data_IF_238809060034
#
_entry.id   IF_238809060034
#
_cell.length_a   1.000
_cell.length_b   1.000
_cell.length_c   1.000
_cell.angle_alpha   90.00
_cell.angle_beta   90.00
_cell.angle_gamma   90.00
#
_symmetry.space_group_name_H-M   'P 1'
#
loop_
_entity.id
_entity.type
_entity.pdbx_description
1 polymer ?
#
# COMPACT_ATOMS: atom_id res chain seq x y z
N UNK A 1 -2.57 -16.41 -6.22
CA UNK A 1 -2.08 -14.99 -6.32
C UNK A 1 -0.90 -15.36 -6.00
N UNK A 2 -0.27 -16.47 -5.28
CA UNK A 2 1.54 -16.48 -4.55
C UNK A 2 2.16 -16.86 -6.33
N UNK A 3 1.56 -17.75 -6.72
CA UNK A 3 1.84 -18.43 -8.12
C UNK A 3 2.01 -17.61 -9.20
N UNK A 4 1.58 -16.83 -9.47
CA UNK A 4 1.68 -15.41 -10.35
C UNK A 4 2.46 -14.57 -10.10
N UNK A 5 2.79 -14.11 -8.40
CA UNK A 5 3.11 -13.09 -7.86
C UNK A 5 4.89 -13.80 -8.22
N UNK A 6 4.97 -14.94 -7.60
CA UNK A 6 6.25 -15.53 -8.03
C UNK A 6 7.03 -15.72 -9.59
N UNK A 7 6.17 -16.03 -10.55
CA UNK A 7 6.03 -15.94 -11.69
C UNK A 7 6.85 -14.34 -12.10
N UNK A 8 5.71 -13.50 -11.57
CA UNK A 8 6.17 -11.95 -12.14
C UNK A 8 7.35 -11.68 -11.65
N UNK A 9 7.93 -11.92 -10.18
CA UNK A 9 9.26 -11.50 -9.45
C UNK A 9 10.05 -12.61 -10.74
N UNK A 10 10.21 -13.58 -10.93
CA UNK A 10 11.39 -14.40 -12.12
C UNK A 10 11.67 -13.34 -13.87
N UNK A 11 10.29 -12.73 -13.79
CA UNK A 11 10.26 -12.00 -15.16
C UNK A 11 10.53 -10.89 -15.15
N UNK A 12 10.28 -10.11 -14.02
CA UNK A 12 10.19 -8.81 -14.33
C UNK A 12 11.25 -8.15 -13.06
N UNK A 13 11.53 -9.31 -12.21
CA UNK A 13 12.35 -8.82 -11.06
C UNK A 13 11.98 -7.90 -10.15
N UNK A 14 10.58 -7.75 -9.78
CA UNK A 14 9.54 -7.91 -9.05
C UNK A 14 7.80 -8.47 -9.17
N UNK A 15 7.59 -8.64 -7.99
CA UNK A 15 6.52 -9.64 -7.62
C UNK A 15 5.33 -8.67 -8.12
N UNK A 16 5.27 -7.61 -7.35
CA UNK A 16 3.96 -6.67 -7.47
C UNK A 16 4.65 -4.82 -7.56
N UNK A 17 4.27 -4.20 -8.32
CA UNK A 17 4.36 -2.37 -8.27
C UNK A 17 3.84 -1.97 -7.85
N UNK A 18 2.49 -2.33 -7.73
CA UNK A 18 1.55 -1.30 -7.26
C UNK A 18 0.21 -1.90 -6.35
N UNK A 19 0.00 -1.95 -5.32
CA UNK A 19 -0.46 -2.67 -4.64
C UNK A 19 -1.80 -1.34 -4.82
N UNK A 20 -3.48 -1.94 -4.43
CA UNK A 20 -4.25 -0.84 -4.15
C UNK A 20 -5.27 -1.46 -3.05
N UNK A 21 -5.66 -1.20 -2.23
CA UNK A 21 -6.75 -1.31 -1.17
C UNK A 21 -7.84 -0.56 -0.74
N UNK A 22 -9.08 -0.83 -0.73
CA UNK A 22 -9.86 -0.11 0.29
C UNK A 22 -9.62 0.35 2.01
N UNK A 23 -9.29 -0.86 3.10
CA UNK A 23 -8.67 -0.50 3.61
C UNK A 23 -7.30 -0.49 3.87
N UNK A 24 -6.95 0.35 5.20
CA UNK A 24 -5.40 0.47 5.24
C UNK A 24 -4.62 -0.83 5.86
N UNK A 25 -3.79 -0.77 6.10
CA UNK A 25 -2.65 -1.75 6.64
C UNK A 25 -2.83 -1.72 8.03
N UNK A 26 -2.57 -2.77 9.02
CA UNK A 26 -2.52 -2.72 9.95
C UNK A 26 -2.01 -1.76 11.06
N UNK A 27 -1.86 -0.75 12.06
CA UNK A 27 -1.20 -0.07 12.23
C UNK A 27 -0.62 0.77 11.66
N UNK A 28 -1.21 1.33 10.24
CA UNK A 28 -0.72 2.39 9.11
C UNK A 28 -2.04 2.75 8.66
N UNK A 29 -2.12 4.49 9.01
CA UNK A 29 -3.32 4.81 8.40
C UNK A 29 -4.68 4.11 9.05
N UNK A 30 -4.61 3.22 10.14
CA UNK A 30 -5.93 2.78 10.40
C UNK A 30 -6.24 3.44 11.82
N UNK A 31 -7.92 3.47 12.22
CA UNK A 31 -8.22 4.37 13.44
C UNK A 31 -8.54 3.08 14.23
N UNK A 32 -8.45 3.78 15.59
CA UNK A 32 -9.19 2.74 16.64
C UNK A 32 -10.74 2.50 16.93
N UNK A 33 -11.66 3.22 16.13
CA UNK A 33 -12.72 2.35 15.58
C UNK A 33 -12.71 1.46 15.47
N UNK A 34 -13.79 -0.46 15.70
CA UNK A 34 -14.21 -1.14 15.10
C UNK A 34 -14.19 -1.21 13.57
N UNK A 35 -14.85 -0.69 12.96
CA UNK A 35 -14.41 -0.74 10.96
C UNK A 35 -13.45 -0.59 11.15
N UNK A 36 -12.95 0.65 11.27
CA UNK A 36 -11.07 0.79 10.92
C UNK A 36 -9.59 0.42 11.18
N UNK A 37 -10.05 -0.73 11.78
CA UNK A 37 -8.78 -1.47 12.01
C UNK A 37 -8.44 -1.87 10.73
N UNK A 38 -7.05 -2.06 10.77
CA UNK A 38 -6.18 -1.53 9.01
C UNK A 38 -6.00 -3.79 9.40
N UNK A 39 -6.09 -4.22 8.20
CA UNK A 39 -6.27 -5.55 7.75
C UNK A 39 -4.68 -6.34 7.89
N UNK A 40 -4.63 -7.08 8.22
CA UNK A 40 -2.71 -7.56 9.07
C UNK A 40 -2.52 -8.49 7.92
N UNK A 41 -3.51 -9.12 6.63
CA UNK A 41 -2.98 -9.51 5.62
C UNK A 41 -2.29 -8.69 4.37
N UNK A 42 -2.34 -7.41 4.99
CA UNK A 42 -1.86 -6.51 3.65
C UNK A 42 -0.82 -6.61 4.12
N UNK A 43 -0.18 -6.10 5.76
CA UNK A 43 1.64 -5.80 6.35
C UNK A 43 2.02 -7.49 5.47
N UNK A 44 1.44 -8.57 5.93
CA UNK A 44 2.05 -9.95 5.08
C UNK A 44 2.39 -9.47 3.76
N UNK A 45 1.36 -8.80 2.30
CA UNK A 45 1.65 -9.05 1.46
C UNK A 45 2.56 -7.96 1.47
N UNK A 46 2.41 -6.66 1.72
CA UNK A 46 3.69 -5.60 1.75
C UNK A 46 5.38 -6.37 1.80
N UNK A 47 5.46 -7.18 3.21
CA UNK A 47 6.71 -7.62 3.47
C UNK A 47 6.90 -8.86 2.67
N UNK A 48 5.66 -9.26 1.79
CA UNK A 48 6.63 -10.45 1.00
C UNK A 48 6.30 -10.08 -0.89
N UNK A 49 6.09 -8.99 -1.18
CA UNK A 49 5.89 -8.93 -2.64
C UNK A 49 6.52 -7.44 -2.79
N UNK A 50 6.15 -6.82 -1.59
CA UNK A 50 7.19 -5.77 -1.86
C UNK A 50 6.85 -4.56 -2.93
N UNK A 51 5.91 -3.86 -2.76
CA UNK A 51 4.91 -3.27 -4.04
C UNK A 51 6.27 -1.85 -4.00
N UNK A 52 6.44 -1.09 -5.07
CA UNK A 52 6.69 0.32 -4.65
C UNK A 52 5.59 0.85 -4.52
N UNK A 53 4.73 1.28 -4.28
CA UNK A 53 3.26 1.87 -3.75
C UNK A 53 2.25 0.60 -3.30
N UNK A 54 1.97 1.85 -2.31
CA UNK A 54 0.26 1.00 -1.75
C UNK A 54 -0.43 2.01 -1.55
N UNK A 55 -1.76 1.71 -2.43
CA UNK A 55 -2.63 2.95 -2.13
C UNK A 55 -4.10 2.71 -1.76
N UNK A 56 -4.33 3.18 -0.70
CA UNK A 56 -5.39 2.45 0.26
C UNK A 56 -6.46 3.83 0.25
N UNK A 57 -7.65 4.00 1.15
CA UNK A 57 -8.50 5.06 1.18
C UNK A 57 -9.01 4.62 2.86
N UNK A 58 -10.34 5.26 2.81
CA UNK A 58 -11.42 4.80 4.25
C UNK A 58 -10.80 6.15 5.27
N UNK A 59 -9.91 6.81 5.60
CA UNK A 59 -9.61 7.51 6.62
C UNK A 59 -9.87 8.65 6.27
N UNK A 60 -11.06 9.15 6.75
CA UNK A 60 -11.48 10.45 6.73
C UNK A 60 -10.65 11.55 7.32
N UNK A 61 -9.83 12.33 6.87
CA UNK A 61 -8.82 12.87 8.16
C UNK A 61 -9.38 14.18 8.57
N UNK A 62 -10.25 13.87 10.25
CA UNK A 62 -10.87 14.52 11.04
C UNK A 62 -9.80 15.98 11.15
N UNK A 63 -9.86 16.99 10.80
CA UNK A 63 -9.01 18.01 10.82
C UNK A 63 -8.47 18.02 12.39
N UNK A 64 -7.46 17.83 12.45
CA UNK A 64 -6.49 17.64 13.83
C UNK A 64 -5.24 16.55 14.06
N UNK A 65 -5.48 15.53 13.03
CA UNK A 65 -4.51 14.27 13.35
C UNK A 65 -3.39 14.66 12.06
N UNK A 66 -2.35 15.36 12.37
CA UNK A 66 -1.05 15.47 11.11
C UNK A 66 -0.59 13.96 11.46
N UNK A 67 -1.28 13.21 10.94
CA UNK A 67 -0.75 11.37 10.27
C UNK A 67 -0.26 11.83 9.13
N UNK A 68 0.94 11.97 8.51
CA UNK A 68 1.37 11.90 7.46
C UNK A 68 0.42 10.70 6.53
N UNK A 69 -0.24 11.51 5.23
CA UNK A 69 -0.89 11.01 4.09
C UNK A 69 -0.22 9.61 3.49
N UNK A 70 1.17 9.86 3.73
CA UNK A 70 2.49 8.59 2.70
C UNK A 70 2.91 8.21 4.39
N UNK A 71 3.55 6.86 4.51
CA UNK A 71 4.17 6.15 5.03
C UNK A 71 4.97 5.58 4.11
N UNK A 72 6.40 5.80 4.86
CA UNK A 72 7.32 4.31 4.40
C UNK A 72 7.63 3.53 4.62
N UNK A 73 7.27 2.08 3.96
CA UNK A 73 7.83 0.53 4.96
C UNK A 73 8.84 0.03 3.88
N UNK A 74 9.91 -0.25 4.74
CA UNK A 74 11.14 -0.59 3.64
C UNK A 74 11.55 -0.11 2.53
N UNK A 75 10.56 -0.89 1.20
CA UNK A 75 10.66 -0.40 -0.24
C UNK A 75 9.17 0.11 -0.98
N UNK A 76 8.16 -0.12 -0.01
CA UNK A 76 6.64 0.86 0.19
C UNK A 76 6.48 1.73 0.77
N UNK A 77 5.97 3.17 -0.64
CA UNK A 77 5.55 3.80 -0.22
C UNK A 77 3.89 3.61 -0.04
N UNK A 78 3.28 4.01 1.00
CA UNK A 78 1.80 3.21 1.64
C UNK A 78 1.27 5.00 1.47
N UNK A 79 0.30 4.86 0.64
CA UNK A 79 -0.79 6.22 0.62
C UNK A 79 -1.82 6.05 0.88
N UNK A 80 -2.15 7.10 1.96
CA UNK A 80 -3.97 7.44 1.50
C UNK A 80 -4.48 8.09 1.04
N UNK A 81 -5.32 7.90 0.01
CA UNK A 81 -6.35 8.88 -0.98
C UNK A 81 -7.32 9.29 -0.52
N UNK A 82 -7.83 11.05 -0.33
CA UNK A 82 -8.96 11.52 -0.61
C UNK A 82 -9.09 12.46 -0.29
N UNK A 83 -9.53 13.09 -1.30
CA UNK A 83 -10.84 12.22 -2.24
C UNK A 83 -9.81 12.15 -3.45
N UNK A 84 -9.01 12.55 -4.04
CA UNK A 84 -8.01 12.02 -5.23
C UNK A 84 -6.67 12.17 -5.24
N UNK A 85 -5.98 11.87 -5.64
CA UNK A 85 -4.61 12.15 -5.73
C UNK A 85 -3.95 11.50 -7.23
N UNK A 86 -3.15 12.46 -7.47
CA UNK A 86 -2.03 12.07 -9.20
C UNK A 86 -0.55 11.75 -8.65
N UNK A 87 -0.20 10.60 -8.88
CA UNK A 87 1.00 9.91 -8.61
C UNK A 87 2.04 9.37 -9.76
N UNK A 88 2.87 10.18 -9.83
CA UNK A 88 4.00 10.31 -10.95
C UNK A 88 4.79 8.49 -10.35
N UNK A 89 4.88 7.30 -11.46
CA UNK A 89 5.16 6.55 -10.52
C UNK A 89 6.30 6.23 -12.07
N UNK A 90 7.58 5.89 -12.16
CA UNK A 90 8.57 5.43 -13.39
C UNK A 90 8.07 4.20 -13.78
N UNK A 91 7.67 3.84 -14.81
CA UNK A 91 7.37 2.56 -15.00
C UNK A 91 8.69 2.08 -15.89
N UNK A 92 9.59 1.09 -15.03
CA UNK A 92 10.67 0.75 -15.40
C UNK A 92 9.97 -1.38 -15.85
N UNK A 93 10.03 -1.30 -16.80
CA UNK A 93 9.84 -2.36 -17.44
C UNK A 93 11.63 -3.17 -17.08
N UNK A 94 11.93 -3.87 -16.37
CA UNK A 94 12.71 -4.59 -15.93
C UNK A 94 13.19 -5.36 -17.00
N UNK A 95 14.04 -5.59 -17.76
CA UNK A 95 15.08 -6.79 -18.12
C UNK A 95 14.84 -8.17 -17.58
#
# INVERSE_FOLDING_TARGET
>A
MVPRLLSNRLRYGRALDILISHSPPQGIHDDTDQPHHGLGALNWLIRFARPAIHVHGHTHFYRGNLAASETHTGQTNIINVYPYKVIEHPHNIGK
#
